data_IF_600385221292
#
_entry.id   IF_600385221292
#
_cell.length_a   1.000
_cell.length_b   1.000
_cell.length_c   1.000
_cell.angle_alpha   90.00
_cell.angle_beta   90.00
_cell.angle_gamma   90.00
#
_symmetry.space_group_name_H-M   'P 1'
#
loop_
_entity.id
_entity.type
_entity.pdbx_description
1 polymer ?
#
# COMPACT_ATOMS: atom_id res chain seq x y z
N UNK A 1 0.90 -24.35 14.24
CA UNK A 1 -0.39 -23.42 13.43
C UNK A 1 -0.81 -23.78 12.17
N UNK A 2 -1.43 -24.23 11.77
CA UNK A 2 -2.10 -24.20 10.13
C UNK A 2 -1.37 -23.36 9.18
N UNK A 3 -0.68 -23.73 8.34
CA UNK A 3 -0.06 -22.71 7.37
C UNK A 3 -1.23 -21.94 6.52
N UNK A 4 -2.22 -22.04 6.02
CA UNK A 4 -3.49 -21.55 5.53
C UNK A 4 -3.78 -20.75 6.92
N UNK A 5 -3.82 -20.76 8.03
CA UNK A 5 -4.48 -20.15 9.16
C UNK A 5 -3.35 -18.63 9.22
N UNK A 6 -2.02 -19.04 9.08
CA UNK A 6 -0.61 -18.11 8.99
C UNK A 6 -1.19 -17.13 7.77
N UNK A 7 -1.53 -17.72 6.44
CA UNK A 7 -1.96 -17.24 5.42
C UNK A 7 -2.72 -16.17 5.36
N UNK A 8 -3.94 -16.45 5.70
CA UNK A 8 -5.28 -15.68 6.30
C UNK A 8 -4.77 -14.49 7.12
N UNK A 9 -4.09 -14.42 8.43
CA UNK A 9 -4.00 -14.05 9.39
C UNK A 9 -2.64 -12.85 8.78
N UNK A 10 -1.52 -13.06 8.12
CA UNK A 10 -1.16 -12.74 7.19
C UNK A 10 -1.93 -11.18 6.06
N UNK A 11 -2.79 -11.64 5.40
CA UNK A 11 -3.89 -10.88 4.78
C UNK A 11 -4.68 -10.22 5.46
N UNK A 12 -5.20 -10.25 6.42
CA UNK A 12 -6.12 -9.73 7.30
C UNK A 12 -5.07 -8.16 7.73
N UNK A 13 -3.60 -8.66 8.59
CA UNK A 13 -2.96 -7.14 9.24
C UNK A 13 -2.46 -6.78 7.51
N UNK A 14 -2.00 -6.91 6.59
CA UNK A 14 -1.94 -6.32 5.26
C UNK A 14 -3.13 -5.04 5.57
N UNK A 15 -4.67 -5.96 5.36
CA UNK A 15 -5.93 -5.01 5.25
C UNK A 15 -6.09 -4.26 6.01
N UNK A 16 -5.62 -4.76 7.48
CA UNK A 16 -6.28 -3.78 8.50
C UNK A 16 -5.02 -2.73 8.80
N UNK A 17 -3.52 -2.92 8.12
CA UNK A 17 -2.33 -1.70 8.14
C UNK A 17 -3.19 -0.92 6.90
N UNK A 18 -3.65 -1.25 5.73
CA UNK A 18 -4.51 -0.30 4.59
C UNK A 18 -5.29 0.65 5.06
N UNK A 19 -6.62 -0.16 5.57
CA UNK A 19 -7.58 0.58 6.16
C UNK A 19 -7.44 1.83 7.12
N UNK A 20 -6.47 1.64 7.98
CA UNK A 20 -5.76 2.34 9.38
C UNK A 20 -5.15 3.45 8.68
N UNK A 21 -4.49 2.93 7.04
CA UNK A 21 -4.04 4.07 6.62
C UNK A 21 -5.36 5.11 5.49
N UNK A 22 -5.95 4.97 5.40
CA UNK A 22 -7.45 5.13 4.38
C UNK A 22 -7.80 5.90 5.69
N UNK A 23 -8.34 5.51 6.79
CA UNK A 23 -9.11 6.37 8.16
C UNK A 23 -8.41 7.54 8.17
N UNK A 24 -6.93 7.51 8.74
CA UNK A 24 -6.18 8.37 8.95
C UNK A 24 -6.12 9.67 7.85
N UNK A 25 -6.23 9.46 6.39
CA UNK A 25 -6.17 10.24 5.37
C UNK A 25 -7.69 11.10 5.73
N UNK A 26 -8.65 10.32 5.77
CA UNK A 26 -9.91 10.65 5.71
C UNK A 26 -10.51 11.58 6.88
N UNK A 27 -9.71 11.45 8.34
CA UNK A 27 -9.88 12.01 9.62
C UNK A 27 -9.05 12.98 9.32
N UNK A 28 -7.97 13.36 8.46
CA UNK A 28 -7.43 14.44 8.25
C UNK A 28 -7.64 15.81 7.33
N UNK A 29 -8.49 15.14 5.95
CA UNK A 29 -9.13 15.62 5.07
C UNK A 29 -10.50 16.17 5.58
N UNK A 30 -11.40 15.32 6.58
CA UNK A 30 -12.69 15.37 6.75
C UNK A 30 -13.15 16.87 6.97
N UNK A 31 -12.23 17.47 8.08
CA UNK A 31 -12.35 18.77 8.44
C UNK A 31 -12.67 20.05 6.90
N UNK A 32 -11.64 19.83 6.43
CA UNK A 32 -11.45 20.54 5.38
C UNK A 32 -12.65 20.12 3.87
N UNK A 33 -12.86 19.15 4.04
CA UNK A 33 -14.00 18.47 3.11
C UNK A 33 -14.98 18.70 3.54
N UNK A 34 -15.57 19.39 4.92
CA UNK A 34 -16.99 19.75 5.02
C UNK A 34 -16.95 21.15 4.74
N UNK A 35 -16.10 21.82 4.34
CA UNK A 35 -15.91 23.53 4.26
C UNK A 35 -16.35 23.80 2.60
N UNK A 36 -15.86 22.90 1.96
CA UNK A 36 -15.74 22.77 0.19
C UNK A 36 -17.28 21.65 -0.58
N UNK A 37 -17.73 22.12 -1.58
CA UNK A 37 -18.58 21.58 -2.37
C UNK A 37 -17.91 19.85 -2.88
N UNK A 38 -18.41 18.78 -3.09
CA UNK A 38 -18.05 17.55 -3.21
C UNK A 38 -17.15 17.77 -4.53
N UNK A 39 -16.23 17.68 -4.72
CA UNK A 39 -15.03 17.87 -5.71
C UNK A 39 -14.03 18.91 -5.42
N UNK A 40 -14.48 19.46 -4.59
CA UNK A 40 -13.65 21.10 -3.71
C UNK A 40 -12.31 20.66 -3.86
N UNK A 41 -12.34 19.66 -2.66
CA UNK A 41 -10.64 19.16 -2.38
C UNK A 41 -9.79 19.54 -3.47
N UNK A 42 -9.74 18.72 -4.06
CA UNK A 42 -9.20 18.20 -5.50
C UNK A 42 -8.94 19.19 -6.70
N UNK A 43 -10.17 20.20 -6.47
CA UNK A 43 -9.79 21.38 -7.64
C UNK A 43 -9.26 22.38 -6.83
N UNK A 44 -9.32 22.71 -5.25
CA UNK A 44 -8.29 23.67 -4.68
C UNK A 44 -7.08 23.45 -4.69
N UNK A 45 -6.56 21.68 -4.41
CA UNK A 45 -5.28 21.56 -4.77
C UNK A 45 -4.97 21.43 -6.09
N UNK A 46 -5.25 21.57 -7.05
CA UNK A 46 -5.34 21.54 -8.29
C UNK A 46 -4.65 23.01 -9.33
N UNK A 47 -5.46 23.96 -8.33
CA UNK A 47 -5.53 25.57 -8.60
C UNK A 47 -4.30 25.75 -7.64
N UNK A 48 -4.16 25.52 -6.61
CA UNK A 48 -2.88 25.53 -6.25
C UNK A 48 -1.83 25.14 -6.43
N UNK A 49 -1.86 23.92 -7.23
CA UNK A 49 -0.44 22.88 -8.30
C UNK A 49 -0.18 23.89 -9.70
N UNK A 50 -1.17 24.54 -9.85
CA UNK A 50 -1.31 24.64 -11.51
C UNK A 50 -1.11 26.08 -11.78
N UNK A 51 -1.91 27.14 -10.77
CA UNK A 51 -1.84 28.52 -11.07
C UNK A 51 -1.00 29.10 -9.47
N UNK A 52 -0.58 28.36 -8.53
CA UNK A 52 -0.39 29.02 -7.31
C UNK A 52 -1.32 29.78 -6.76
N UNK A 53 -2.42 29.49 -6.82
CA UNK A 53 -3.70 30.33 -6.29
C UNK A 53 -3.82 29.34 -4.65
N UNK A 54 -4.29 29.95 -3.88
CA UNK A 54 -4.91 29.27 -2.80
C UNK A 54 -6.20 29.65 -2.23
N UNK A 55 -7.14 28.76 -2.20
CA UNK A 55 -8.43 29.39 -1.63
C UNK A 55 -8.14 29.53 0.04
N UNK A 56 -9.38 30.65 0.64
CA UNK A 56 -8.75 30.55 1.94
C UNK A 56 -9.54 29.44 2.71
N UNK A 57 -9.92 28.71 2.47
CA UNK A 57 -10.24 27.46 3.08
C UNK A 57 -9.26 26.61 2.92
N UNK A 58 -8.88 26.19 1.96
CA UNK A 58 -7.10 25.75 2.00
C UNK A 58 -6.13 26.05 2.71
N UNK A 59 -5.73 27.10 2.85
CA UNK A 59 -5.14 28.09 3.59
C UNK A 59 -5.35 27.69 4.62
N UNK A 60 -6.40 28.02 5.20
CA UNK A 60 -7.09 27.71 6.88
C UNK A 60 -6.66 26.10 7.18
N UNK A 61 -6.58 25.61 6.20
CA UNK A 61 -6.46 23.90 6.60
C UNK A 61 -4.71 23.57 6.95
N UNK A 62 -4.00 24.33 5.46
CA UNK A 62 -2.87 23.99 5.65
C UNK A 62 -1.99 24.77 6.56
N UNK A 63 -2.39 25.92 6.78
CA UNK A 63 -2.32 26.21 8.47
C UNK A 63 -2.00 25.86 9.74
N UNK A 64 -3.36 25.76 9.78
CA UNK A 64 -3.66 25.47 11.16
C UNK A 64 -4.26 23.80 11.65
N UNK A 65 -4.80 23.08 10.47
CA UNK A 65 -5.13 21.66 10.21
C UNK A 65 -4.36 20.84 10.39
N UNK A 66 -3.53 20.93 9.17
CA UNK A 66 -2.57 19.90 8.42
C UNK A 66 -1.21 20.52 8.89
N UNK A 67 -0.59 21.96 8.93
CA UNK A 67 0.64 22.12 9.54
C UNK A 67 1.79 21.79 8.74
N UNK A 68 2.54 22.45 8.72
CA UNK A 68 4.19 21.53 8.55
C UNK A 68 4.46 20.51 9.08
N UNK A 69 4.50 20.97 10.50
CA UNK A 69 4.67 19.77 11.40
C UNK A 69 4.00 18.39 11.33
N UNK A 70 2.58 18.73 11.09
CA UNK A 70 1.65 17.53 10.82
C UNK A 70 1.69 17.27 9.71
N UNK A 71 1.66 17.70 8.37
CA UNK A 71 2.36 17.26 7.07
C UNK A 71 3.46 16.14 7.38
N UNK A 72 4.61 16.25 7.76
CA UNK A 72 5.75 15.50 8.52
C UNK A 72 5.49 14.22 8.75
N UNK A 73 4.93 14.60 10.30
CA UNK A 73 4.46 13.48 10.97
C UNK A 73 3.41 12.61 10.27
N UNK A 74 2.75 12.84 9.33
CA UNK A 74 1.62 12.34 8.52
C UNK A 74 2.40 11.72 7.66
N UNK A 75 3.32 12.33 6.86
CA UNK A 75 4.32 11.55 5.92
C UNK A 75 4.92 9.75 6.13
N UNK A 76 5.50 10.22 7.42
CA UNK A 76 5.80 9.41 8.37
C UNK A 76 5.09 8.12 8.97
N UNK A 77 4.01 8.12 9.30
CA UNK A 77 3.16 7.28 9.35
C UNK A 77 3.10 6.70 7.83
N UNK A 78 2.37 7.09 6.89
CA UNK A 78 2.30 6.85 6.12
C UNK A 78 3.04 5.90 5.08
N UNK A 79 4.91 6.05 5.32
CA UNK A 79 5.93 5.63 4.98
C UNK A 79 5.76 4.24 5.49
N UNK A 80 5.34 4.25 7.15
CA UNK A 80 5.68 3.09 8.31
C UNK A 80 4.81 2.23 7.17
N UNK A 81 3.57 2.55 7.08
CA UNK A 81 1.98 1.73 6.46
C UNK A 81 2.79 1.16 5.52
N UNK A 82 3.50 1.61 4.22
CA UNK A 82 3.79 1.23 3.01
C UNK A 82 4.91 0.03 3.28
N UNK A 83 5.88 0.20 4.19
CA UNK A 83 6.84 -0.80 4.57
C UNK A 83 6.33 -1.54 5.14
N UNK A 84 5.53 -1.59 6.11
CA UNK A 84 4.92 -2.62 6.92
C UNK A 84 4.60 -3.68 5.94
N UNK A 85 3.43 -3.23 5.04
CA UNK A 85 2.61 -3.89 3.75
C UNK A 85 3.35 -4.65 3.06
N UNK A 86 4.53 -3.81 2.41
CA UNK A 86 5.63 -4.43 1.73
C UNK A 86 6.55 -5.70 2.55
N UNK A 87 6.98 -5.65 3.48
CA UNK A 87 7.71 -6.99 4.54
C UNK A 87 6.63 -7.51 4.32
N UNK A 88 5.05 -7.42 4.75
CA UNK A 88 4.42 -8.49 5.01
C UNK A 88 4.41 -9.52 3.49
N UNK A 89 4.00 -8.52 2.57
CA UNK A 89 3.92 -9.42 1.39
C UNK A 89 5.20 -9.80 0.72
N UNK A 90 6.66 -9.40 0.82
CA UNK A 90 7.41 -10.10 0.57
C UNK A 90 7.93 -11.16 1.47
N UNK A 91 8.35 -11.09 3.04
CA UNK A 91 8.74 -12.25 3.86
C UNK A 91 7.46 -13.30 4.36
N UNK A 92 6.12 -12.70 3.87
CA UNK A 92 5.31 -13.69 4.33
C UNK A 92 4.43 -14.43 2.92
N UNK A 93 3.81 -13.52 2.64
CA UNK A 93 3.32 -14.24 1.44
C UNK A 93 4.15 -15.11 0.24
N UNK A 94 4.62 -13.88 -0.30
CA UNK A 94 5.49 -14.38 -1.02
C UNK A 94 6.51 -15.92 -1.02
N UNK A 95 6.72 -15.67 0.38
CA UNK A 95 7.56 -17.37 1.18
C UNK A 95 6.57 -18.09 1.17
N UNK A 96 5.44 -18.09 1.47
CA UNK A 96 4.25 -19.25 1.41
C UNK A 96 3.89 -19.52 0.05
N UNK A 97 3.30 -18.91 -0.54
CA UNK A 97 3.21 -19.05 -2.07
C UNK A 97 4.67 -20.55 -2.85
N UNK A 98 5.79 -19.48 -2.52
CA UNK A 98 7.19 -20.20 -3.20
C UNK A 98 6.87 -21.70 -2.18
N UNK A 99 7.07 -21.56 -1.00
CA UNK A 99 7.21 -23.23 -0.51
C UNK A 99 5.41 -24.03 -0.91
N UNK A 100 4.41 -23.39 -0.57
CA UNK A 100 3.59 -24.25 -0.62
C UNK A 100 3.74 -24.75 -2.41
N UNK A 101 4.07 -23.75 -3.50
CA UNK A 101 4.23 -24.14 -4.80
C UNK A 101 5.46 -25.30 -4.87
N UNK A 102 6.52 -25.26 -4.24
CA UNK A 102 7.35 -26.79 -3.88
C UNK A 102 6.75 -27.83 -3.00
N UNK A 103 6.41 -28.12 -2.71
CA UNK A 103 5.91 -29.27 -2.26
C UNK A 103 4.32 -29.65 -2.82
N UNK A 104 4.15 -29.11 -3.34
CA UNK A 104 2.96 -29.53 -4.45
C UNK A 104 3.10 -29.92 -5.50
N UNK A 105 4.30 -29.43 -5.99
CA UNK A 105 5.74 -29.83 -7.32
C UNK A 105 5.78 -31.77 -7.09
N UNK A 106 6.50 -31.63 -5.24
CA UNK A 106 7.08 -32.78 -5.04
C UNK A 106 5.98 -33.97 -4.74
N UNK A 107 4.57 -33.81 -4.31
CA UNK A 107 3.49 -33.99 -4.16
C UNK A 107 2.92 -34.76 -5.57
N UNK A 108 3.25 -34.16 -6.63
CA UNK A 108 2.99 -33.68 -7.96
C UNK A 108 3.89 -34.96 -8.50
N UNK A 109 4.77 -34.96 -8.42
CA UNK A 109 6.03 -35.93 -8.66
C UNK A 109 5.62 -37.40 -8.21
N UNK A 110 5.00 -37.73 -6.78
CA UNK A 110 4.43 -38.51 -6.32
C UNK A 110 3.19 -39.22 -6.88
N UNK A 111 2.77 -38.56 -6.81
CA UNK A 111 1.21 -38.92 -7.55
C UNK A 111 1.54 -39.61 -9.01
N UNK A 112 2.35 -38.91 -9.94
CA UNK A 112 2.59 -39.54 -11.28
C UNK A 112 3.31 -40.77 -10.99
N UNK A 113 4.18 -41.61 -9.82
CA UNK A 113 4.51 -42.97 -9.64
C UNK A 113 3.42 -43.83 -9.05
N UNK A 114 2.43 -44.27 -9.67
CA UNK A 114 1.18 -44.96 -9.84
C UNK A 114 1.53 -46.17 -8.79
N UNK A 115 2.23 -46.97 -9.41
CA UNK A 115 3.03 -48.65 -8.99
C UNK A 115 2.95 -47.75 -7.62
N UNK A 116 3.01 -46.89 -6.83
CA UNK A 116 3.04 -47.24 -5.19
C UNK A 116 1.82 -45.96 -4.52
N UNK A 117 2.01 -45.18 -5.29
CA UNK A 117 1.01 -43.82 -4.66
C UNK A 117 -0.47 -44.02 -5.18
N UNK A 118 -0.80 -44.28 -6.42
CA UNK A 118 -2.09 -44.77 -6.98
C UNK A 118 -3.41 -45.25 -5.78
N UNK A 119 -2.93 -46.15 -4.66
CA UNK A 119 -3.70 -46.71 -3.75
C UNK A 119 -4.02 -45.92 -2.54
N UNK A 120 -3.37 -44.50 -2.54
CA UNK A 120 -3.27 -43.52 -1.46
C UNK A 120 -4.15 -42.39 -2.35
N UNK A 121 -4.83 -43.05 -3.31
CA UNK A 121 -5.72 -41.94 -4.07
C UNK A 121 -4.90 -40.55 -4.00
N UNK A 122 -3.90 -40.33 -4.40
CA UNK A 122 -3.19 -39.34 -5.33
C UNK A 122 -4.16 -38.89 -5.98
N UNK A 123 -4.36 -38.00 -6.66
CA UNK A 123 -4.73 -37.44 -7.85
C UNK A 123 -4.00 -36.48 -8.67
N UNK A 124 -3.08 -36.59 -9.68
CA UNK A 124 -2.44 -35.80 -10.50
C UNK A 124 -2.63 -34.65 -11.06
N UNK A 125 -4.28 -34.86 -11.24
CA UNK A 125 -5.34 -33.11 -11.79
C UNK A 125 -5.48 -32.10 -10.52
N UNK A 126 -5.67 -33.30 -9.67
CA UNK A 126 -6.17 -31.94 -8.15
C UNK A 126 -4.85 -31.67 -7.90
N UNK A 127 -3.74 -31.95 -7.87
CA UNK A 127 -2.39 -31.53 -7.70
C UNK A 127 -1.90 -30.36 -8.87
N UNK A 128 -2.27 -30.73 -10.05
CA UNK A 128 -1.97 -29.86 -10.59
C UNK A 128 -2.86 -28.62 -10.91
N UNK A 129 -4.10 -28.17 -10.27
CA UNK A 129 -5.26 -27.20 -10.52
C UNK A 129 -4.58 -26.94 -8.96
N UNK A 130 -4.01 -27.34 -8.07
CA UNK A 130 -3.68 -26.66 -6.79
C UNK A 130 -2.07 -25.68 -7.29
N UNK A 131 -1.25 -26.48 -7.92
CA UNK A 131 -0.11 -25.35 -8.39
C UNK A 131 -0.50 -24.35 -9.16
N UNK A 132 -1.93 -24.26 -9.75
CA UNK A 132 -1.99 -23.83 -10.99
C UNK A 132 -2.84 -22.32 -10.23
N UNK A 133 -3.09 -22.73 -9.08
CA UNK A 133 -3.67 -22.14 -8.06
C UNK A 133 -3.06 -21.26 -7.50
N UNK A 134 -2.01 -21.64 -6.76
CA UNK A 134 -1.05 -20.90 -6.00
C UNK A 134 0.09 -20.22 -7.20
N UNK A 135 0.01 -20.43 -8.27
CA UNK A 135 0.81 -19.55 -9.33
C UNK A 135 -0.46 -18.62 -9.55
N UNK A 136 -1.53 -18.49 -10.07
CA UNK A 136 -1.89 -17.27 -10.04
C UNK A 136 -2.46 -16.36 -9.05
N UNK A 137 -2.21 -17.19 -7.41
CA UNK A 137 -1.93 -16.43 -6.06
C UNK A 137 -0.56 -15.73 -6.12
N UNK A 138 0.21 -16.20 -6.49
CA UNK A 138 1.93 -15.45 -6.90
C UNK A 138 1.69 -14.30 -7.47
N UNK A 139 1.09 -14.24 -9.15
CA UNK A 139 0.87 -13.42 -9.49
C UNK A 139 0.62 -11.74 -9.16
N UNK A 140 -0.86 -12.85 -8.66
CA UNK A 140 -1.61 -11.15 -8.10
C UNK A 140 -0.91 -10.92 -6.80
N UNK A 141 -0.07 -11.76 -5.84
CA UNK A 141 0.92 -11.01 -4.53
C UNK A 141 1.57 -9.80 -5.48
N UNK A 142 2.76 -10.32 -6.44
CA UNK A 142 3.50 -9.60 -7.55
C UNK A 142 2.70 -8.24 -8.13
N UNK A 143 1.41 -8.23 -8.57
CA UNK A 143 0.68 -7.25 -9.04
C UNK A 143 0.49 -6.32 -7.58
N UNK A 144 -0.49 -6.77 -6.51
CA UNK A 144 -0.09 -5.71 -5.25
C UNK A 144 1.05 -5.03 -4.72
N UNK A 145 2.06 -5.60 -5.05
CA UNK A 145 3.56 -5.48 -4.94
C UNK A 145 3.70 -4.35 -5.93
N UNK A 146 3.35 -4.32 -7.00
CA UNK A 146 3.56 -3.76 -8.11
C UNK A 146 3.21 -2.05 -7.51
N UNK A 147 1.65 -2.08 -7.64
CA UNK A 147 0.95 -1.30 -7.20
C UNK A 147 1.11 -0.64 -6.22
N UNK A 148 1.74 -1.13 -4.94
CA UNK A 148 2.14 -0.84 -3.68
C UNK A 148 3.20 0.24 -4.22
N UNK A 149 4.56 -0.26 -4.98
CA UNK A 149 5.47 0.67 -5.47
C UNK A 149 5.00 1.51 -5.85
N UNK A 150 4.03 1.81 -7.00
CA UNK A 150 3.87 3.43 -7.29
C UNK A 150 2.46 4.19 -6.81
N UNK A 151 2.04 3.50 -5.46
CA UNK A 151 1.30 4.46 -4.85
C UNK A 151 2.65 5.04 -4.02
N UNK A 152 3.45 4.66 -3.76
CA UNK A 152 4.50 5.49 -2.52
C UNK A 152 5.43 6.33 -3.79
N UNK A 153 5.09 6.19 -5.15
CA UNK A 153 6.43 7.33 -5.76
C UNK A 153 5.50 8.57 -6.06
N UNK A 154 4.21 7.97 -5.73
CA UNK A 154 2.66 9.17 -6.13
C UNK A 154 2.38 10.05 -4.76
N UNK A 155 2.57 9.39 -3.73
CA UNK A 155 2.54 9.87 -2.65
C UNK A 155 3.78 10.67 -1.54
N UNK A 156 4.92 10.20 -2.06
CA UNK A 156 6.49 11.04 -2.37
C UNK A 156 6.68 12.35 -2.75
N UNK A 157 5.76 12.28 -4.02
CA UNK A 157 5.55 13.38 -5.26
C UNK A 157 4.80 14.16 -4.29
N UNK A 158 3.74 14.17 -4.14
CA UNK A 158 2.86 14.62 -3.22
C UNK A 158 3.05 15.58 -2.43
N UNK A 159 3.61 15.04 -1.13
CA UNK A 159 3.86 15.13 0.03
C UNK A 159 5.14 16.12 0.30
N UNK A 160 6.20 15.81 -0.94
CA UNK A 160 6.88 16.53 -1.28
C UNK A 160 6.49 18.41 -1.89
N UNK A 161 5.85 17.93 -2.77
CA UNK A 161 5.28 19.41 -3.62
C UNK A 161 4.55 20.30 -2.55
N UNK A 162 3.67 19.62 -1.71
CA UNK A 162 2.49 19.97 -0.49
C UNK A 162 3.74 21.03 0.16
N UNK A 163 4.43 20.07 0.97
CA UNK A 163 5.55 20.61 2.07
C UNK A 163 6.02 21.95 1.32
N UNK A 164 7.27 22.10 0.35
CA UNK A 164 7.23 23.34 -0.63
C UNK A 164 5.93 24.26 -0.87
N UNK A 165 4.73 23.78 -1.05
CA UNK A 165 3.64 24.70 -0.88
C UNK A 165 3.55 25.54 0.36
N UNK A 166 3.17 24.68 1.30
CA UNK A 166 3.08 24.99 2.54
C UNK A 166 4.77 26.20 2.94
N UNK A 167 5.68 26.05 2.66
CA UNK A 167 6.59 26.85 3.22
C UNK A 167 6.10 28.09 2.34
N UNK A 168 6.19 28.19 1.31
CA UNK A 168 5.71 29.27 0.75
C UNK A 168 4.80 30.05 1.01
N UNK A 169 3.95 29.24 1.59
CA UNK A 169 2.49 30.43 1.88
C UNK A 169 3.04 30.99 3.59
N UNK A 170 4.18 30.32 4.29
CA UNK A 170 4.77 31.00 5.38
C UNK A 170 5.39 32.16 4.84
N UNK A 171 5.78 32.57 3.91
CA UNK A 171 7.09 33.24 3.71
C UNK A 171 8.36 32.65 4.12
N UNK A 172 8.52 31.50 4.46
CA UNK A 172 9.37 30.66 4.84
C UNK A 172 10.93 30.43 3.72
N UNK A 173 12.21 30.81 3.39
CA UNK A 173 13.07 30.59 2.99
C UNK A 173 12.93 28.97 1.98
N UNK A 174 12.11 28.79 1.32
CA UNK A 174 12.05 27.29 0.60
C UNK A 174 13.44 26.45 -0.18
N UNK A 175 14.09 25.64 0.83
CA UNK A 175 15.37 25.62 0.37
C UNK A 175 15.59 24.77 -0.67
N UNK A 176 16.76 25.35 -1.30
CA UNK A 176 16.69 25.30 -2.97
C UNK A 176 16.89 23.69 -3.12
N UNK A 177 17.00 23.23 -2.14
CA UNK A 177 17.03 21.49 -2.18
C UNK A 177 16.17 20.62 -1.02
N UNK A 178 15.08 20.26 -1.49
CA UNK A 178 14.25 19.99 -0.67
C UNK A 178 14.92 17.95 -0.90
N UNK A 179 15.75 17.57 -1.10
CA UNK A 179 16.78 16.14 -1.24
C UNK A 179 16.87 15.39 -0.47
N UNK A 180 16.47 16.14 0.94
CA UNK A 180 16.92 14.97 2.10
C UNK A 180 15.62 13.94 2.47
N UNK A 181 14.60 14.19 3.03
CA UNK A 181 13.99 13.77 4.01
C UNK A 181 12.63 12.77 3.46
N UNK A 182 12.68 12.97 2.25
CA UNK A 182 10.99 11.89 1.85
C UNK A 182 11.63 10.69 0.57
#
# INVERSE_FOLDING_TARGET
>A
MDLITYLRNTIASITETWESFLLEIDHKLSKYAKKVPEGGITADFLDLLIFGICASELQEFLMHDLTKKGLEKFGQTIEMSYTNIQKLLLKNINKYGQNVTFQLAELRGMGRFDCKYEIVGLSDEKIAQAIQSCGAFLIKAGEIQQIINNSVINYKAFFRWLYGAILTLMDENVPGEIHSSW
#
